data_IF_516154427444
#
_entry.id   IF_516154427444
#
_cell.length_a   1.000
_cell.length_b   1.000
_cell.length_c   1.000
_cell.angle_alpha   90.00
_cell.angle_beta   90.00
_cell.angle_gamma   90.00
#
_symmetry.space_group_name_H-M   'P 1'
#
loop_
_entity.id
_entity.type
_entity.pdbx_description
1 polymer ?
#
# COMPACT_ATOMS: atom_id res chain seq x y z
N UNK A 1 7.97 -1.70 -4.75
CA UNK A 1 7.05 -0.49 -4.34
C UNK A 1 6.13 -0.53 -2.87
N UNK A 2 6.26 0.42 -2.11
CA UNK A 2 5.96 -0.11 -0.94
C UNK A 2 5.08 1.29 -0.81
N UNK A 3 3.32 0.79 -0.52
CA UNK A 3 1.96 1.66 -0.77
C UNK A 3 1.23 1.59 1.41
N UNK A 4 1.89 2.65 1.50
CA UNK A 4 1.67 2.21 3.04
C UNK A 4 -0.32 3.09 3.38
N UNK A 5 -0.66 2.34 4.65
CA UNK A 5 -1.86 1.95 5.04
C UNK A 5 -1.96 3.16 6.00
N UNK A 6 -2.76 3.82 6.67
CA UNK A 6 -3.18 4.90 7.79
C UNK A 6 -4.44 4.22 8.33
N UNK A 7 -5.21 4.80 9.50
CA UNK A 7 -6.42 4.97 9.59
C UNK A 7 -7.16 5.90 9.40
N UNK A 8 -8.63 5.25 9.01
CA UNK A 8 -9.54 6.18 8.35
C UNK A 8 -9.85 7.51 9.19
N UNK A 9 -10.18 8.90 8.15
CA UNK A 9 -10.62 9.63 9.24
C UNK A 9 -11.78 10.46 8.03
N UNK A 10 -12.43 11.29 8.38
CA UNK A 10 -13.76 12.07 7.36
C UNK A 10 -12.24 13.15 6.11
N UNK A 11 -12.16 12.81 5.14
CA UNK A 11 -11.77 13.64 4.33
C UNK A 11 -10.32 12.82 3.52
N UNK A 12 -9.74 11.55 4.16
CA UNK A 12 -9.26 10.90 3.48
C UNK A 12 -9.77 10.23 2.06
N UNK A 13 -8.61 9.70 1.57
CA UNK A 13 -8.83 9.33 -0.25
C UNK A 13 -9.93 7.44 0.20
N UNK A 14 -10.68 7.81 -0.88
CA UNK A 14 -11.79 6.47 -0.03
C UNK A 14 -11.50 6.00 -1.19
N UNK A 15 -10.85 5.71 -1.81
CA UNK A 15 -10.37 4.94 -3.53
C UNK A 15 -10.28 3.43 -3.09
N UNK A 16 -9.43 2.76 -1.65
CA UNK A 16 -9.14 1.63 -0.77
C UNK A 16 -9.35 1.68 0.49
N UNK A 17 -10.38 1.55 0.83
CA UNK A 17 -10.52 1.04 2.40
C UNK A 17 -10.66 -0.19 2.62
N UNK A 18 -9.68 0.20 4.16
CA UNK A 18 -9.48 -1.50 4.52
C UNK A 18 -9.96 -1.84 5.72
N UNK A 19 -10.83 -2.76 6.22
CA UNK A 19 -10.96 -3.55 7.51
C UNK A 19 -10.83 -4.67 8.09
N UNK A 20 -11.34 -4.99 9.68
CA UNK A 20 -11.02 -5.92 10.43
C UNK A 20 -10.75 -7.24 9.29
N UNK A 21 -9.80 -8.48 9.43
CA UNK A 21 -9.72 -9.43 8.49
C UNK A 21 -9.37 -9.21 6.89
N UNK A 22 -9.57 -8.01 6.65
CA UNK A 22 -8.83 -7.66 4.81
C UNK A 22 -7.42 -8.26 5.18
N UNK A 23 -6.90 -7.83 6.26
CA UNK A 23 -5.15 -8.79 6.96
C UNK A 23 -4.65 -8.63 8.23
N UNK A 24 -4.19 -9.44 8.53
CA UNK A 24 -3.67 -9.75 10.31
C UNK A 24 -3.11 -8.48 10.71
N UNK A 25 -2.45 -7.20 10.28
CA UNK A 25 -1.89 -5.94 11.17
C UNK A 25 -3.42 -5.24 10.95
N UNK A 26 -4.40 -5.29 9.97
CA UNK A 26 -5.44 -4.42 10.16
C UNK A 26 -6.25 -4.24 11.29
N UNK A 27 -6.54 -3.91 11.81
CA UNK A 27 -7.27 -3.77 13.51
C UNK A 27 -8.29 -2.76 13.47
N UNK A 28 -9.06 -2.32 12.67
CA UNK A 28 -9.46 -1.02 12.84
C UNK A 28 -10.08 -0.64 11.26
N UNK A 29 -10.79 0.16 10.59
CA UNK A 29 -11.07 0.85 9.48
C UNK A 29 -9.88 1.57 9.01
N UNK A 30 -9.10 1.69 8.33
CA UNK A 30 -7.92 1.93 7.67
C UNK A 30 -8.04 2.11 6.16
N UNK A 31 -7.31 3.16 5.22
CA UNK A 31 -7.00 3.25 3.91
C UNK A 31 -5.67 3.51 3.39
N UNK A 32 -5.87 2.72 2.18
CA UNK A 32 -5.03 2.96 1.46
C UNK A 32 -4.11 4.03 0.80
N UNK A 33 -2.95 4.77 1.80
CA UNK A 33 -2.35 6.27 2.05
C UNK A 33 -2.06 6.47 0.30
N UNK A 34 -2.16 6.49 -0.31
CA UNK A 34 -1.97 6.58 -2.05
C UNK A 34 -0.91 7.80 -2.34
N UNK A 35 -0.95 9.01 -1.65
CA UNK A 35 -0.52 9.85 -1.85
C UNK A 35 1.61 9.80 -1.60
N UNK A 36 1.44 8.83 -0.61
CA UNK A 36 3.02 8.28 0.11
C UNK A 36 3.36 7.43 -0.69
N UNK A 37 2.47 6.34 -1.74
CA UNK A 37 3.36 5.68 -2.66
C UNK A 37 4.81 5.60 -2.72
N UNK A 38 5.45 4.93 -3.07
CA UNK A 38 6.86 5.40 -3.00
C UNK A 38 7.96 3.79 -3.55
N UNK A 39 8.42 4.21 -4.53
CA UNK A 39 8.79 3.15 -5.24
C UNK A 39 10.71 3.09 -4.54
N UNK A 40 10.81 1.68 -4.27
CA UNK A 40 11.99 1.12 -3.65
C UNK A 40 13.45 0.45 -4.31
N UNK A 41 14.10 0.36 -4.60
CA UNK A 41 14.70 -0.71 -4.82
C UNK A 41 14.73 -1.91 -4.11
N UNK A 42 14.85 -3.06 -4.82
CA UNK A 42 14.85 -4.33 -4.24
C UNK A 42 16.21 -4.55 -3.03
N UNK A 43 17.38 -3.80 -3.46
CA UNK A 43 18.25 -4.48 -2.60
C UNK A 43 18.07 -3.30 -0.67
N UNK A 44 17.43 -1.88 -0.78
CA UNK A 44 16.83 -1.35 -0.16
C UNK A 44 15.80 -1.53 0.76
N UNK A 45 15.44 -2.80 0.60
CA UNK A 45 14.28 -3.30 1.10
C UNK A 45 14.87 -4.72 1.40
N UNK A 46 15.52 -5.32 0.74
CA UNK A 46 16.32 -6.31 1.90
C UNK A 46 17.10 -5.92 2.59
N UNK A 47 18.00 -4.78 2.58
CA UNK A 47 18.46 -4.76 3.63
C UNK A 47 17.75 -4.30 4.49
N UNK A 48 16.63 -3.38 5.01
CA UNK A 48 15.84 -2.98 5.62
C UNK A 48 15.16 -4.60 6.27
N UNK A 49 14.80 -5.06 6.13
CA UNK A 49 14.61 -6.58 6.68
C UNK A 49 16.06 -7.30 7.26
N UNK A 50 17.13 -6.72 6.70
CA UNK A 50 17.92 -7.59 7.48
C UNK A 50 18.97 -6.67 8.82
N UNK A 51 18.46 -5.46 8.45
CA UNK A 51 18.69 -4.52 9.40
C UNK A 51 17.68 -4.13 10.87
N UNK A 52 16.59 -5.29 10.73
CA UNK A 52 14.95 -4.99 11.22
C UNK A 52 14.88 -4.01 11.38
N UNK A 53 14.81 -3.13 10.55
CA UNK A 53 13.97 -2.01 10.13
C UNK A 53 12.68 -2.23 9.27
N UNK A 54 12.33 -3.04 8.76
CA UNK A 54 11.51 -3.66 7.99
C UNK A 54 11.09 -5.46 8.78
N UNK A 55 9.97 -5.40 8.81
CA UNK A 55 9.15 -6.83 9.66
C UNK A 55 8.70 -7.02 8.48
N UNK A 56 8.96 -8.16 7.80
CA UNK A 56 8.12 -9.15 6.87
C UNK A 56 6.36 -9.20 7.67
N UNK A 57 5.43 -9.34 6.99
CA UNK A 57 3.69 -9.52 7.42
C UNK A 57 3.56 -10.46 5.92
N UNK A 58 2.42 -11.17 6.57
CA UNK A 58 1.69 -12.68 5.55
C UNK A 58 1.71 -11.45 4.33
N UNK A 59 1.45 -12.47 3.27
CA UNK A 59 0.55 -11.69 2.43
C UNK A 59 -0.66 -11.64 2.00
N UNK A 60 -1.42 -10.61 1.15
CA UNK A 60 -2.76 -10.17 1.23
C UNK A 60 -3.27 -10.89 0.78
N UNK A 61 -4.42 -11.55 0.71
CA UNK A 61 -5.71 -12.19 0.75
C UNK A 61 -5.26 -11.74 -1.33
N UNK A 62 -5.67 -12.61 -2.13
CA UNK A 62 -5.67 -11.94 -3.45
C UNK A 62 -6.96 -11.13 -4.11
N UNK A 63 -7.95 -10.90 -3.34
CA UNK A 63 -9.30 -10.54 -3.33
C UNK A 63 -8.27 -9.15 -2.74
N UNK A 64 -7.93 -8.59 -1.68
CA UNK A 64 -7.59 -7.67 -1.44
C UNK A 64 -6.18 -6.84 -2.04
N UNK A 65 -5.41 -7.81 -2.34
CA UNK A 65 -4.17 -7.23 -3.09
C UNK A 65 -4.89 -6.80 -4.15
N UNK A 66 -5.83 -7.11 -5.48
CA UNK A 66 -6.28 -6.67 -6.25
C UNK A 66 -7.26 -5.21 -6.05
N UNK A 67 -7.79 -5.40 -5.07
CA UNK A 67 -8.40 -3.78 -4.58
C UNK A 67 -7.26 -2.86 -4.11
N UNK A 68 -6.22 -3.07 -3.94
CA UNK A 68 -5.04 -2.07 -3.49
C UNK A 68 -4.37 -1.79 -5.27
N UNK A 69 -4.22 -2.69 -5.87
CA UNK A 69 -3.61 -2.75 -7.07
C UNK A 69 -4.51 -1.83 -8.04
N UNK A 70 -5.96 -1.42 -7.82
CA UNK A 70 -6.66 -1.02 -8.73
C UNK A 70 -7.02 0.18 -8.44
N UNK A 71 -6.92 0.52 -7.13
CA UNK A 71 -6.98 1.82 -6.22
C UNK A 71 -5.64 2.98 -6.42
N UNK A 72 -4.28 2.07 -7.03
CA UNK A 72 -3.26 2.61 -6.89
C UNK A 72 -3.64 3.27 -8.72
N UNK A 73 -4.31 2.89 -9.65
CA UNK A 73 -4.38 3.46 -10.64
C UNK A 73 -6.08 4.59 -10.23
N UNK A 74 -6.31 4.48 -9.58
CA UNK A 74 -7.86 5.22 -9.65
C UNK A 74 -8.44 6.33 -9.16
N UNK A 75 -7.03 6.46 -7.46
CA UNK A 75 -6.71 6.97 -6.53
C UNK A 75 -6.26 8.74 -7.30
N UNK A 76 -6.91 10.26 -6.91
CA UNK A 76 -6.45 10.94 -7.82
C UNK A 76 -5.30 11.49 -6.88
N UNK A 77 -4.52 10.68 -6.07
CA UNK A 77 -3.50 11.00 -4.86
C UNK A 77 -2.43 10.50 -5.32
N UNK A 78 -2.60 9.22 -6.15
CA UNK A 78 -0.87 8.46 -6.36
C UNK A 78 0.14 9.06 -7.05
N UNK A 79 1.21 9.12 -6.60
CA UNK A 79 1.61 10.50 -7.57
C UNK A 79 2.36 9.63 -8.78
N UNK A 80 2.49 10.64 -9.69
CA UNK A 80 1.92 9.84 -11.20
C UNK A 80 3.84 9.24 -11.61
N UNK A 81 4.42 9.09 -11.11
CA UNK A 81 5.81 8.58 -11.00
C UNK A 81 5.49 7.10 -10.91
N UNK A 82 4.68 6.78 -9.84
CA UNK A 82 4.38 5.29 -9.36
C UNK A 82 3.35 4.78 -10.35
N UNK A 83 2.29 5.61 -10.97
CA UNK A 83 1.26 4.85 -11.75
C UNK A 83 2.55 4.81 -12.89
N UNK A 84 3.05 5.41 -13.46
CA UNK A 84 4.11 5.24 -14.85
C UNK A 84 5.07 4.03 -14.94
N UNK A 85 5.23 3.57 -13.38
CA UNK A 85 6.36 2.91 -13.09
C UNK A 85 5.32 1.16 -13.46
N UNK A 86 4.71 0.96 -12.92
CA UNK A 86 3.33 0.17 -12.49
C UNK A 86 2.89 0.21 -14.11
N UNK A 87 2.45 1.03 -14.63
CA UNK A 87 2.71 1.06 -16.62
C UNK A 87 3.49 0.23 -17.49
N UNK A 88 4.68 -0.06 -16.89
CA UNK A 88 6.22 -0.13 -17.56
C UNK A 88 6.78 -1.60 -16.72
N UNK A 89 5.75 -2.62 -16.23
CA UNK A 89 6.22 -3.45 -15.38
C UNK A 89 5.49 -4.81 -16.04
#
# INVERSE_FOLDING_TARGET
MLVPVSTFYDGCDSTCELDEGDHPFITHLSYVFYNRATIYRADDLGRGLQDNRLVAQPDMDEVVFAKVEVGIYNSPDTPRGVKLYLNRS
#
